data_IF_544128685153
#
_entry.id   IF_544128685153
#
_cell.length_a   1.000
_cell.length_b   1.000
_cell.length_c   1.000
_cell.angle_alpha   90.00
_cell.angle_beta   90.00
_cell.angle_gamma   90.00
#
_symmetry.space_group_name_H-M   'P 1'
#
loop_
_entity.id
_entity.type
_entity.pdbx_description
1 polymer ?
#
# COMPACT_ATOMS: atom_id res chain seq x y z
N UNK A 1 15.59 -8.98 14.30
CA UNK A 1 15.74 -7.32 13.57
C UNK A 1 14.92 -6.50 14.28
N UNK A 2 15.26 -5.52 15.12
CA UNK A 2 14.85 -4.67 15.90
C UNK A 2 15.32 -3.14 15.19
N UNK A 3 14.52 -2.57 15.42
CA UNK A 3 14.48 -0.74 15.07
C UNK A 3 15.44 -0.48 16.33
N UNK A 4 16.31 0.01 15.89
CA UNK A 4 17.23 0.86 17.13
C UNK A 4 16.70 2.09 17.09
N UNK A 5 16.23 2.28 18.78
CA UNK A 5 15.21 3.25 19.46
C UNK A 5 15.31 4.52 18.85
N UNK A 6 16.73 5.02 18.51
CA UNK A 6 16.65 6.48 17.90
C UNK A 6 15.79 6.71 16.44
N UNK A 7 15.97 5.30 15.60
CA UNK A 7 14.86 5.08 14.46
C UNK A 7 13.60 5.43 14.88
N UNK A 8 13.01 4.54 16.01
CA UNK A 8 11.75 4.74 16.08
C UNK A 8 11.62 6.64 16.30
N UNK A 9 12.51 6.77 17.51
CA UNK A 9 12.40 8.45 17.94
C UNK A 9 12.09 9.38 16.67
N UNK A 10 12.87 9.27 15.55
CA UNK A 10 13.16 9.82 13.97
C UNK A 10 11.76 9.74 13.78
N UNK A 11 10.96 9.21 13.26
CA UNK A 11 9.63 8.40 12.56
C UNK A 11 8.18 9.18 13.69
N UNK A 12 8.46 8.31 15.18
CA UNK A 12 7.29 9.02 15.98
C UNK A 12 7.42 9.75 16.98
N UNK A 13 8.44 10.18 17.43
CA UNK A 13 9.46 10.70 18.52
C UNK A 13 8.64 12.29 18.66
N UNK A 14 7.89 12.43 17.41
CA UNK A 14 7.28 14.01 17.28
C UNK A 14 5.72 13.88 17.75
N UNK A 15 5.43 12.31 17.27
CA UNK A 15 3.71 12.14 17.64
C UNK A 15 3.54 11.78 19.03
N UNK A 16 4.73 10.95 19.60
CA UNK A 16 5.10 10.05 20.74
C UNK A 16 4.97 11.51 22.20
N UNK A 17 5.71 12.65 21.78
CA UNK A 17 5.82 13.85 22.37
C UNK A 17 4.74 14.68 22.60
N UNK A 18 3.47 14.70 21.51
CA UNK A 18 2.30 15.61 21.50
C UNK A 18 1.62 14.57 22.77
N UNK A 19 1.62 13.26 22.85
CA UNK A 19 0.62 12.64 23.26
C UNK A 19 1.19 12.72 25.10
N UNK A 20 2.30 12.45 25.67
CA UNK A 20 3.15 12.73 26.78
C UNK A 20 2.73 13.78 26.89
N UNK A 21 2.70 15.04 25.98
CA UNK A 21 2.28 16.31 26.92
C UNK A 21 1.25 16.56 27.14
N UNK A 22 0.11 15.54 25.97
CA UNK A 22 -1.55 15.61 26.70
C UNK A 22 -1.59 14.86 28.03
N UNK A 23 -1.02 13.68 28.40
CA UNK A 23 -0.57 12.99 29.40
C UNK A 23 -0.69 14.02 30.78
N UNK A 24 0.69 14.51 30.13
CA UNK A 24 1.15 15.35 31.53
C UNK A 24 0.84 16.47 31.76
N UNK A 25 -0.23 17.29 30.94
CA UNK A 25 -1.42 18.40 30.83
C UNK A 25 -2.40 17.51 32.06
N UNK A 26 -3.24 16.37 31.32
CA UNK A 26 -4.91 15.97 32.18
C UNK A 26 -4.17 14.98 33.81
N UNK A 27 -2.79 14.64 33.72
CA UNK A 27 -2.43 14.08 35.03
C UNK A 27 -1.13 14.55 35.59
N UNK A 28 -0.57 15.62 35.17
CA UNK A 28 0.65 15.96 35.48
C UNK A 28 0.85 16.39 36.78
N UNK A 29 -0.48 17.23 37.87
CA UNK A 29 -0.34 17.44 38.83
C UNK A 29 -0.37 16.30 39.58
N UNK A 30 -1.43 14.97 39.57
CA UNK A 30 -1.45 13.73 40.02
C UNK A 30 0.42 13.11 40.22
N UNK A 31 0.66 12.87 39.36
CA UNK A 31 2.09 12.14 38.65
C UNK A 31 2.70 13.24 39.99
N UNK A 32 3.24 14.63 40.06
CA UNK A 32 3.74 14.94 40.50
C UNK A 32 3.90 14.89 41.82
N UNK A 33 2.47 14.97 42.70
CA UNK A 33 2.46 14.47 43.60
C UNK A 33 2.31 12.91 44.30
N UNK A 34 2.20 11.74 43.45
CA UNK A 34 2.64 10.60 43.54
C UNK A 34 4.28 10.46 43.69
N UNK A 35 5.33 10.60 42.99
CA UNK A 35 6.66 11.31 42.77
C UNK A 35 6.91 11.68 44.22
N UNK A 36 6.38 12.97 44.27
CA UNK A 36 6.81 13.24 45.79
C UNK A 36 6.99 12.40 47.02
N UNK A 37 5.85 11.72 46.72
CA UNK A 37 5.30 10.69 48.37
C UNK A 37 6.47 9.70 47.98
N UNK A 38 6.37 9.29 47.04
CA UNK A 38 7.15 7.88 46.48
C UNK A 38 9.01 8.47 47.14
N UNK A 39 8.86 9.77 47.30
CA UNK A 39 10.41 10.02 47.52
C UNK A 39 10.74 10.06 48.90
N UNK A 40 9.66 10.80 49.27
CA UNK A 40 9.25 11.44 50.88
C UNK A 40 9.08 9.75 51.90
N UNK A 41 8.81 8.70 51.21
CA UNK A 41 8.93 7.36 51.55
C UNK A 41 7.65 7.31 52.80
N UNK A 42 6.54 8.33 52.40
CA UNK A 42 5.21 8.22 53.35
C UNK A 42 4.35 7.47 52.97
N UNK A 43 4.50 5.97 53.75
CA UNK A 43 3.66 4.56 52.96
C UNK A 43 2.04 4.47 53.54
N UNK A 44 1.87 5.02 54.84
CA UNK A 44 0.76 5.00 55.37
C UNK A 44 -0.97 5.61 54.87
N UNK A 45 -0.43 6.63 54.42
CA UNK A 45 -1.78 7.08 53.84
C UNK A 45 -2.23 7.01 52.06
N UNK A 46 -2.03 5.94 52.17
CA UNK A 46 -1.69 5.51 50.45
C UNK A 46 -2.75 4.95 50.23
N UNK A 47 -4.87 4.66 50.78
CA UNK A 47 -5.27 4.18 50.65
C UNK A 47 -6.97 5.05 50.67
N UNK A 48 -6.86 6.06 51.18
CA UNK A 48 -8.13 6.84 51.06
C UNK A 48 -8.12 8.27 50.39
N UNK A 49 -7.08 8.83 49.76
CA UNK A 49 -7.17 10.07 49.48
C UNK A 49 -6.99 10.75 47.74
N UNK A 50 -6.65 9.78 47.35
CA UNK A 50 -6.73 9.38 45.82
C UNK A 50 -7.36 9.09 44.84
N UNK A 51 -8.70 9.46 44.99
CA UNK A 51 -9.18 9.56 44.22
C UNK A 51 -8.93 10.76 42.63
N UNK A 52 -8.58 9.71 41.69
CA UNK A 52 -7.96 10.36 40.55
C UNK A 52 -9.04 11.12 40.26
N UNK A 53 -8.41 12.80 40.12
CA UNK A 53 -9.69 13.54 40.05
C UNK A 53 -9.76 14.17 38.29
N UNK A 54 -10.55 13.57 38.46
CA UNK A 54 -10.99 12.77 36.98
C UNK A 54 -11.89 13.93 36.29
N UNK A 55 -12.62 15.06 36.75
CA UNK A 55 -12.94 16.22 36.81
C UNK A 55 -12.84 17.14 35.47
N UNK A 56 -11.57 17.40 35.33
CA UNK A 56 -10.91 17.80 33.86
C UNK A 56 -10.95 17.02 32.64
N UNK A 57 -11.43 15.44 32.70
CA UNK A 57 -11.36 14.65 31.67
C UNK A 57 -12.83 14.81 30.71
N UNK A 58 -12.68 15.40 29.77
CA UNK A 58 -14.00 15.37 28.79
C UNK A 58 -13.92 14.40 27.80
N UNK A 59 -14.99 13.41 27.53
CA UNK A 59 -14.95 12.37 26.66
C UNK A 59 -13.96 12.46 25.11
N UNK A 60 -14.14 13.64 24.97
CA UNK A 60 -12.89 13.43 23.89
C UNK A 60 -11.52 13.25 24.23
N UNK A 61 -11.36 13.96 25.57
CA UNK A 61 -9.88 13.40 26.36
C UNK A 61 -9.69 11.87 26.13
N UNK A 62 -10.58 11.55 27.00
CA UNK A 62 -10.54 10.07 27.15
C UNK A 62 -10.43 9.09 25.64
N UNK A 63 -11.52 9.35 24.96
CA UNK A 63 -10.91 9.10 22.88
C UNK A 63 -9.75 8.90 22.72
N UNK A 64 -9.22 10.30 22.90
CA UNK A 64 -7.50 10.90 22.40
C UNK A 64 -6.85 9.71 22.92
N UNK A 65 -6.69 9.55 24.09
CA UNK A 65 -5.54 8.91 24.79
C UNK A 65 -5.90 7.50 24.62
N UNK A 66 -6.88 6.98 24.01
CA UNK A 66 -7.13 5.51 24.17
C UNK A 66 -6.49 5.52 22.34
N UNK A 67 -6.84 5.96 21.91
CA UNK A 67 -5.88 6.35 20.56
C UNK A 67 -4.36 6.40 20.23
N UNK A 68 -4.05 7.25 21.10
CA UNK A 68 -2.88 7.46 21.33
C UNK A 68 -2.42 6.36 21.77
N UNK A 69 -2.60 5.30 22.63
CA UNK A 69 -2.41 4.51 23.36
C UNK A 69 -2.40 3.16 22.14
N UNK A 70 -3.76 2.82 21.47
CA UNK A 70 -3.69 2.18 20.69
C UNK A 70 -3.02 2.06 19.35
N UNK A 71 -2.42 3.40 18.86
CA UNK A 71 -1.49 3.94 17.96
C UNK A 71 -0.39 3.23 18.66
N UNK A 72 0.74 3.64 19.26
CA UNK A 72 1.46 3.37 20.33
C UNK A 72 1.75 1.75 20.07
N UNK A 73 0.97 1.09 20.37
CA UNK A 73 0.82 -0.34 20.54
C UNK A 73 0.95 -1.08 19.10
N UNK A 74 0.13 -0.61 17.93
CA UNK A 74 0.61 -1.04 16.69
C UNK A 74 1.99 -0.52 16.27
N UNK A 75 2.97 0.36 16.94
CA UNK A 75 4.41 0.24 16.33
C UNK A 75 4.94 -0.43 17.03
N UNK A 76 4.70 -0.99 18.46
CA UNK A 76 5.66 -1.67 18.67
C UNK A 76 5.37 -3.26 18.74
N UNK A 77 4.06 -3.76 18.19
CA UNK A 77 3.42 -4.88 17.62
C UNK A 77 5.13 -5.44 16.78
N UNK A 78 4.98 -4.87 15.83
CA UNK A 78 5.99 -5.63 14.59
C UNK A 78 7.41 -5.26 15.15
N UNK A 79 7.69 -4.55 16.03
CA UNK A 79 8.82 -4.59 17.29
C UNK A 79 9.35 -6.17 17.92
N UNK A 80 7.61 -7.09 17.80
CA UNK A 80 7.81 -8.25 18.69
C UNK A 80 7.65 -8.83 18.09
N UNK A 81 6.29 -8.85 17.31
CA UNK A 81 5.80 -10.03 15.98
C UNK A 81 5.59 -10.00 14.75
N UNK A 82 6.02 -10.74 14.35
CA UNK A 82 5.38 -9.84 12.41
C UNK A 82 5.13 -11.31 11.83
N UNK A 83 4.15 -11.13 10.82
CA UNK A 83 3.70 -12.28 9.55
C UNK A 83 4.90 -12.42 9.06
N UNK A 84 5.26 -13.56 8.63
CA UNK A 84 6.02 -14.12 7.93
C UNK A 84 5.43 -13.88 6.12
N UNK A 85 6.14 -13.25 5.19
CA UNK A 85 6.06 -13.57 4.12
C UNK A 85 7.42 -13.93 3.35
N UNK A 86 7.26 -13.63 2.00
CA UNK A 86 8.22 -13.96 1.38
C UNK A 86 9.30 -12.75 1.28
N UNK A 87 9.26 -11.70 2.03
CA UNK A 87 10.35 -10.63 2.49
C UNK A 87 11.41 -11.23 3.10
N UNK A 88 11.03 -12.08 3.92
CA UNK A 88 11.85 -12.54 5.19
C UNK A 88 13.56 -12.68 4.85
N UNK A 89 14.20 -12.84 4.03
CA UNK A 89 15.54 -12.90 3.22
C UNK A 89 16.17 -11.07 3.76
N UNK A 90 15.48 -10.02 3.33
CA UNK A 90 16.41 -8.81 3.61
C UNK A 90 15.19 -8.11 4.50
N UNK A 91 13.73 -8.53 4.77
CA UNK A 91 12.95 -7.38 5.20
C UNK A 91 11.76 -7.85 6.29
N UNK A 92 12.14 -8.63 7.05
CA UNK A 92 11.68 -9.86 7.79
C UNK A 92 10.39 -9.37 8.04
N UNK A 93 9.72 -7.87 8.44
CA UNK A 93 8.63 -7.31 9.22
C UNK A 93 8.38 -6.46 8.32
N UNK A 94 8.98 -6.13 7.09
CA UNK A 94 8.18 -4.97 6.01
C UNK A 94 6.84 -4.44 5.82
N UNK A 95 6.22 -5.76 5.71
CA UNK A 95 4.66 -5.81 5.24
C UNK A 95 4.34 -5.53 6.96
N UNK A 96 3.82 -6.03 8.01
CA UNK A 96 4.08 -6.09 9.24
C UNK A 96 3.80 -4.52 9.59
N UNK A 97 5.10 -3.84 9.82
CA UNK A 97 5.24 -2.71 10.05
C UNK A 97 4.36 -1.52 9.53
N UNK A 98 4.31 -1.95 7.72
CA UNK A 98 3.73 -1.01 6.81
C UNK A 98 2.04 -0.84 7.19
N UNK A 99 1.66 -2.18 7.31
CA UNK A 99 0.02 -2.01 7.55
C UNK A 99 0.06 -1.78 8.83
N UNK A 100 0.50 -2.12 9.85
CA UNK A 100 0.09 -1.35 11.23
C UNK A 100 0.88 -0.03 11.28
N UNK A 101 1.59 0.58 10.70
CA UNK A 101 2.05 1.92 11.06
C UNK A 101 1.37 2.82 10.38
N UNK A 102 0.90 2.28 9.22
CA UNK A 102 0.18 2.93 8.43
C UNK A 102 -1.21 3.68 9.41
N UNK A 103 -2.03 2.64 9.83
CA UNK A 103 -2.71 3.01 10.79
C UNK A 103 -2.47 3.95 11.94
N UNK A 104 -1.28 3.90 12.67
CA UNK A 104 -0.65 4.81 13.57
C UNK A 104 -0.53 6.38 13.29
N UNK A 105 0.03 6.47 11.63
CA UNK A 105 -0.17 7.78 11.26
C UNK A 105 -1.28 8.35 11.01
N UNK A 106 -2.28 7.50 10.68
CA UNK A 106 -4.16 8.51 10.53
C UNK A 106 -4.21 8.54 12.09
N UNK A 107 -4.10 7.60 13.40
CA UNK A 107 -4.61 8.39 14.63
C UNK A 107 -4.29 9.31 14.64
N UNK A 108 -2.62 9.40 14.57
CA UNK A 108 -1.87 10.54 15.11
C UNK A 108 -1.94 11.33 14.90
N UNK A 109 -2.14 11.92 13.04
CA UNK A 109 -2.75 12.99 12.37
C UNK A 109 -4.07 13.56 13.31
N UNK A 110 -5.08 12.85 13.13
CA UNK A 110 -5.97 13.30 14.04
C UNK A 110 -5.91 13.62 15.57
N UNK A 111 -5.38 13.11 16.51
CA UNK A 111 -4.67 13.34 17.89
C UNK A 111 -4.17 14.88 17.90
N UNK A 112 -3.24 14.81 16.76
CA UNK A 112 -2.17 15.92 16.60
C UNK A 112 -2.90 17.58 16.39
N UNK A 113 -4.44 17.78 16.03
CA UNK A 113 -5.06 18.71 16.06
C UNK A 113 -5.89 18.67 17.33
N UNK A 114 -6.56 17.80 17.45
CA UNK A 114 -7.20 18.04 19.17
C UNK A 114 -6.14 18.13 20.29
N UNK A 115 -5.24 17.46 20.15
CA UNK A 115 -4.14 17.97 21.46
C UNK A 115 -3.82 19.18 21.21
N UNK A 116 -3.48 20.02 19.62
CA UNK A 116 -3.07 21.45 19.36
C UNK A 116 -4.43 22.41 20.40
N UNK A 117 -5.64 21.98 19.87
CA UNK A 117 -6.43 22.88 20.12
C UNK A 117 -7.06 22.86 21.76
N UNK A 118 -6.60 21.45 22.43
CA UNK A 118 -7.38 21.13 23.52
C UNK A 118 -6.39 22.08 24.73
N UNK A 119 -4.96 21.76 24.76
CA UNK A 119 -4.15 22.33 24.97
C UNK A 119 -4.09 24.08 25.25
N UNK A 120 -4.16 24.27 23.72
CA UNK A 120 -3.77 25.84 23.09
C UNK A 120 -5.32 26.77 24.09
N UNK A 121 -6.71 26.25 24.04
CA UNK A 121 -7.60 26.85 24.73
C UNK A 121 -7.36 27.18 26.30
N UNK A 122 -6.70 26.38 26.99
CA UNK A 122 -6.21 26.39 28.76
C UNK A 122 -5.07 27.12 28.83
N UNK A 123 -4.27 27.72 27.91
CA UNK A 123 -3.15 28.34 28.42
C UNK A 123 -3.74 29.92 28.55
N UNK A 124 -4.10 30.26 29.43
CA UNK A 124 -4.18 31.25 30.08
C UNK A 124 -3.48 32.86 30.18
N UNK A 125 -2.07 32.70 30.13
CA UNK A 125 -1.01 33.56 29.95
C UNK A 125 -0.87 33.51 28.31
N UNK A 126 -1.11 34.94 28.26
CA UNK A 126 -1.11 35.26 26.46
C UNK A 126 0.13 35.13 25.78
N UNK A 127 1.63 34.91 26.65
CA UNK A 127 2.67 35.09 25.88
C UNK A 127 3.07 33.72 26.01
N UNK A 128 2.67 32.60 26.97
CA UNK A 128 3.16 31.33 26.56
C UNK A 128 2.15 30.59 25.80
N UNK A 129 0.69 31.29 25.75
CA UNK A 129 -0.24 30.99 24.52
C UNK A 129 0.21 31.40 22.88
N UNK A 130 0.72 32.55 22.56
CA UNK A 130 1.84 33.05 21.66
C UNK A 130 2.80 31.68 20.99
N UNK A 131 3.77 31.83 22.25
CA UNK A 131 4.69 30.92 21.90
C UNK A 131 4.26 29.58 21.66
N UNK A 132 3.02 29.30 22.35
CA UNK A 132 2.96 27.71 21.73
C UNK A 132 2.38 27.32 20.45
N UNK A 133 1.13 28.72 19.98
CA UNK A 133 1.07 28.45 19.02
C UNK A 133 1.99 28.83 17.29
N UNK A 134 3.20 29.64 17.95
CA UNK A 134 4.18 29.85 16.59
C UNK A 134 4.78 28.40 17.11
N UNK A 135 5.22 28.21 18.10
CA UNK A 135 6.62 26.69 17.72
C UNK A 135 5.73 25.62 17.56
N UNK A 136 4.13 25.56 17.01
CA UNK A 136 2.99 24.78 16.69
C UNK A 136 3.06 25.16 14.92
N UNK A 137 2.94 26.33 14.40
CA UNK A 137 2.81 26.61 13.15
C UNK A 137 4.25 26.42 12.73
N UNK A 138 5.46 26.69 13.31
CA UNK A 138 6.65 26.26 12.90
C UNK A 138 6.92 24.87 12.24
N UNK A 139 6.72 23.68 13.74
CA UNK A 139 6.45 22.66 13.32
C UNK A 139 5.80 22.33 11.99
N UNK A 140 4.49 23.02 12.35
CA UNK A 140 3.27 22.24 10.99
C UNK A 140 3.90 22.77 9.68
N UNK A 141 4.87 23.88 9.50
CA UNK A 141 5.12 24.36 8.40
C UNK A 141 6.29 24.02 7.94
N UNK A 142 7.48 23.44 8.75
CA UNK A 142 8.41 22.64 8.53
C UNK A 142 7.91 20.93 7.84
N UNK A 143 6.86 20.74 8.21
CA UNK A 143 6.39 19.14 7.98
C UNK A 143 5.37 19.75 6.17
N UNK A 144 5.53 20.62 6.26
CA UNK A 144 4.45 21.23 5.03
C UNK A 144 5.28 21.04 3.67
N UNK A 145 7.21 21.29 3.75
CA UNK A 145 8.06 20.90 2.67
C UNK A 145 8.26 19.52 2.22
N UNK A 146 7.56 18.66 2.73
CA UNK A 146 7.54 17.18 2.39
C UNK A 146 6.55 16.68 0.97
N UNK A 147 5.89 17.63 1.54
CA UNK A 147 4.34 17.27 -0.01
C UNK A 147 4.57 18.79 -1.44
N UNK A 148 5.59 18.97 -0.68
CA UNK A 148 6.03 20.26 -2.05
C UNK A 148 6.96 19.16 -2.49
N UNK A 149 7.94 18.86 -1.93
CA UNK A 149 9.49 18.18 -2.64
C UNK A 149 8.76 16.16 -3.13
N UNK A 150 7.68 16.24 -2.11
CA UNK A 150 7.07 14.64 -2.31
C UNK A 150 6.48 14.29 -3.94
N UNK A 151 5.05 15.16 -3.81
CA UNK A 151 4.65 15.88 -4.98
C UNK A 151 5.49 15.85 -6.48
N UNK A 152 6.02 16.90 -6.17
CA UNK A 152 7.18 17.21 -7.58
C UNK A 152 7.72 16.12 -8.13
N UNK A 153 8.39 15.28 -6.85
CA UNK A 153 9.46 14.21 -6.71
C UNK A 153 9.18 12.80 -7.86
N UNK A 154 7.62 13.13 -7.54
CA UNK A 154 6.94 11.71 -8.27
C UNK A 154 5.97 12.42 -9.45
N UNK A 155 5.03 13.35 -9.85
CA UNK A 155 4.65 13.82 -11.13
C UNK A 155 5.59 14.90 -11.74
N UNK A 156 6.53 15.18 -11.09
CA UNK A 156 7.52 16.38 -11.98
C UNK A 156 6.72 17.74 -11.50
N UNK A 157 6.76 18.96 -12.61
CA UNK A 157 5.72 19.96 -13.07
C UNK A 157 4.78 19.93 -12.66
N UNK A 158 4.03 20.57 -11.90
CA UNK A 158 2.73 20.47 -12.18
C UNK A 158 2.46 21.64 -12.57
N UNK A 159 2.26 21.82 -13.99
CA UNK A 159 2.13 22.56 -14.66
C UNK A 159 0.94 22.34 -15.36
N UNK A 160 0.10 23.12 -16.08
CA UNK A 160 -1.44 22.62 -16.69
C UNK A 160 -0.68 21.58 -18.32
N UNK A 161 0.17 21.95 -19.00
CA UNK A 161 0.75 21.20 -20.26
C UNK A 161 1.32 19.93 -19.64
N UNK A 162 1.28 19.55 -18.38
CA UNK A 162 1.62 18.23 -17.61
C UNK A 162 0.27 17.51 -17.97
N UNK A 163 -0.91 18.14 -17.50
CA UNK A 163 -2.09 17.41 -16.94
C UNK A 163 -1.94 15.89 -18.02
N UNK A 164 -2.37 15.05 -17.19
CA UNK A 164 -2.94 13.64 -18.37
C UNK A 164 -4.07 13.43 -17.58
N UNK A 165 -5.17 14.08 -17.26
CA UNK A 165 -6.25 13.77 -17.01
C UNK A 165 -6.88 12.34 -16.10
N UNK A 166 -7.97 11.95 -16.07
CA UNK A 166 -8.49 10.91 -15.25
C UNK A 166 -8.53 9.27 -15.84
N UNK A 167 -8.34 9.39 -17.26
CA UNK A 167 -8.70 8.34 -17.95
C UNK A 167 -7.23 7.44 -17.89
N UNK A 168 -7.83 6.13 -17.13
CA UNK A 168 -6.56 5.92 -16.59
C UNK A 168 -6.01 4.50 -17.73
N UNK A 169 -6.43 4.60 -18.58
CA UNK A 169 -5.96 3.93 -20.02
C UNK A 169 -5.56 4.72 -20.78
N UNK A 170 -4.91 6.08 -20.57
CA UNK A 170 -3.92 7.12 -21.81
C UNK A 170 -2.71 6.30 -21.86
N UNK A 171 -2.73 5.97 -21.06
CA UNK A 171 -1.05 5.51 -21.15
C UNK A 171 -0.72 4.46 -22.37
N UNK A 172 -1.65 3.63 -22.51
CA UNK A 172 -2.01 2.56 -23.53
C UNK A 172 -1.95 2.97 -24.50
N UNK A 173 -3.26 3.80 -24.83
CA UNK A 173 -3.06 4.92 -26.26
C UNK A 173 -1.92 5.75 -26.19
N UNK A 174 -0.72 6.24 -25.46
CA UNK A 174 0.82 6.68 -25.99
C UNK A 174 1.25 5.67 -26.20
N UNK A 175 1.82 4.76 -25.06
CA UNK A 175 2.54 3.61 -25.08
C UNK A 175 2.76 2.23 -26.31
N UNK A 176 0.84 1.88 -26.11
CA UNK A 176 0.62 0.56 -26.91
C UNK A 176 -0.41 0.59 -27.62
N UNK A 177 -0.18 1.59 -28.48
CA UNK A 177 -1.83 2.17 -29.46
C UNK A 177 -2.63 0.69 -29.93
N UNK A 178 -1.99 -0.13 -30.49
CA UNK A 178 -2.22 -1.48 -30.89
C UNK A 178 -2.93 -2.12 -29.83
N UNK A 179 -2.38 -2.00 -29.00
CA UNK A 179 -3.34 -2.68 -27.59
C UNK A 179 -4.18 -2.11 -27.13
N UNK A 180 -4.41 -0.32 -27.39
CA UNK A 180 -5.07 -0.05 -26.96
C UNK A 180 -6.63 -0.45 -27.85
N UNK A 181 -6.38 -0.62 -28.73
CA UNK A 181 -7.31 -0.54 -29.82
C UNK A 181 -8.12 -2.09 -29.87
N UNK A 182 -7.07 -3.14 -29.50
CA UNK A 182 -6.99 -4.79 -28.54
C UNK A 182 -8.41 -4.63 -27.85
N UNK A 183 -7.82 -3.74 -26.86
CA UNK A 183 -8.41 -3.60 -25.28
C UNK A 183 -9.67 -3.55 -26.06
N UNK A 184 -10.56 -2.21 -26.56
CA UNK A 184 -11.40 -1.58 -26.59
C UNK A 184 -12.20 -2.66 -27.59
N UNK A 185 -11.72 -3.13 -28.48
CA UNK A 185 -12.50 -4.39 -29.47
C UNK A 185 -12.84 -5.43 -27.95
N UNK A 186 -11.63 -5.81 -27.52
CA UNK A 186 -12.38 -6.98 -26.11
C UNK A 186 -13.42 -6.20 -25.06
N UNK A 187 -13.65 -5.39 -24.96
CA UNK A 187 -14.55 -4.81 -24.10
C UNK A 187 -15.69 -4.60 -24.96
N UNK A 188 -16.03 -3.97 -25.62
CA UNK A 188 -17.16 -3.94 -26.62
C UNK A 188 -17.63 -5.06 -26.94
N UNK A 189 -16.96 -6.15 -27.86
CA UNK A 189 -17.67 -7.71 -28.30
C UNK A 189 -17.70 -8.68 -27.38
N UNK A 190 -16.65 -8.65 -26.11
CA UNK A 190 -16.19 -10.21 -25.60
C UNK A 190 -17.38 -9.99 -24.50
N UNK A 191 -18.25 -10.75 -23.95
CA UNK A 191 -19.19 -10.67 -23.20
C UNK A 191 -18.72 -12.14 -21.75
N UNK A 192 -18.89 -12.02 -20.12
CA UNK A 192 -18.96 -12.56 -19.60
C UNK A 192 -17.62 -12.62 -19.24
N UNK A 193 -16.96 -13.73 -18.58
CA UNK A 193 -15.51 -13.75 -18.28
C UNK A 193 -14.40 -14.83 -18.96
N UNK A 194 -14.56 -14.84 -19.71
CA UNK A 194 -13.95 -16.06 -20.29
C UNK A 194 -12.42 -15.44 -20.47
N UNK A 195 -11.61 -16.75 -20.58
CA UNK A 195 -9.75 -16.74 -19.87
C UNK A 195 -9.35 -16.03 -21.12
N UNK A 196 -8.51 -14.96 -21.11
CA UNK A 196 -7.86 -14.74 -21.95
C UNK A 196 -6.49 -14.95 -21.50
N UNK A 197 -5.49 -15.55 -22.69
CA UNK A 197 -3.82 -15.71 -22.10
C UNK A 197 -2.79 -14.77 -22.50
N UNK A 198 -2.43 -14.09 -21.60
CA UNK A 198 -1.34 -13.05 -21.86
C UNK A 198 -0.13 -13.08 -21.31
N UNK A 199 1.08 -12.86 -21.79
CA UNK A 199 2.42 -12.76 -21.26
C UNK A 199 2.34 -12.39 -19.95
N UNK A 200 3.25 -13.21 -18.86
CA UNK A 200 2.82 -13.50 -17.36
C UNK A 200 3.91 -12.11 -16.99
N UNK A 201 3.90 -11.09 -16.31
CA UNK A 201 4.81 -9.73 -15.78
C UNK A 201 5.49 -10.21 -14.44
N UNK A 202 6.77 -9.69 -14.38
CA UNK A 202 7.28 -8.89 -13.35
C UNK A 202 6.09 -7.65 -12.94
N UNK A 203 6.90 -7.46 -11.17
CA UNK A 203 5.96 -6.92 -10.81
C UNK A 203 6.43 -5.57 -11.07
N UNK A 204 5.42 -4.35 -11.02
CA UNK A 204 5.45 -2.86 -11.39
C UNK A 204 5.82 -3.02 -12.96
N UNK A 205 5.38 -3.77 -13.54
CA UNK A 205 6.15 -3.60 -15.19
C UNK A 205 4.53 -3.37 -15.83
N UNK A 206 4.49 -3.13 -17.39
CA UNK A 206 3.16 -3.05 -18.13
C UNK A 206 2.52 -4.74 -18.67
N UNK A 207 3.47 -5.73 -18.42
CA UNK A 207 2.97 -7.24 -18.39
C UNK A 207 0.96 -7.29 -17.86
N UNK A 208 0.34 -8.25 -18.23
CA UNK A 208 -0.87 -8.05 -17.79
C UNK A 208 -1.83 -6.80 -17.77
N UNK A 209 -1.49 -5.87 -18.58
CA UNK A 209 -2.36 -5.10 -18.81
C UNK A 209 -3.80 -5.32 -19.80
N UNK A 210 -3.75 -6.45 -20.50
CA UNK A 210 -4.99 -7.10 -21.10
C UNK A 210 -6.11 -7.30 -19.75
N UNK A 211 -5.45 -7.96 -19.00
CA UNK A 211 -6.52 -8.53 -18.06
C UNK A 211 -7.06 -7.14 -17.09
N UNK A 212 -5.97 -6.53 -16.45
CA UNK A 212 -6.40 -5.56 -16.09
C UNK A 212 -7.02 -3.82 -17.15
N UNK A 213 -6.96 -4.12 -17.85
CA UNK A 213 -7.97 -3.14 -18.64
C UNK A 213 -9.46 -3.63 -19.27
N UNK A 214 -9.50 -4.88 -19.12
CA UNK A 214 -10.85 -5.51 -19.55
C UNK A 214 -11.64 -6.09 -18.55
N UNK A 215 -10.83 -6.92 -17.37
CA UNK A 215 -11.49 -7.73 -16.24
C UNK A 215 -11.67 -8.94 -16.75
N UNK A 216 -10.91 -9.30 -17.64
CA UNK A 216 -10.49 -10.92 -18.03
C UNK A 216 -10.05 -11.35 -17.04
N UNK A 217 -10.24 -12.74 -16.34
CA UNK A 217 -8.68 -13.30 -16.18
C UNK A 217 -7.84 -13.88 -17.13
N UNK A 218 -6.59 -14.25 -16.78
CA UNK A 218 -5.88 -14.86 -17.34
C UNK A 218 -4.90 -15.85 -16.49
N UNK A 219 -3.90 -16.89 -16.83
CA UNK A 219 -3.50 -17.93 -16.24
C UNK A 219 -3.10 -17.44 -15.18
N UNK A 220 -2.18 -16.47 -15.21
CA UNK A 220 -0.57 -15.85 -14.17
C UNK A 220 -0.45 -14.38 -14.81
N UNK A 221 -0.91 -13.75 -13.35
CA UNK A 221 -0.55 -12.07 -13.57
C UNK A 221 0.96 -11.93 -13.12
N UNK A 222 1.22 -11.04 -12.54
CA UNK A 222 2.59 -10.86 -11.62
C UNK A 222 2.67 -11.93 -11.00
N UNK A 223 4.24 -12.58 -11.61
CA UNK A 223 4.50 -13.88 -10.74
C UNK A 223 4.56 -13.73 -8.94
N UNK A 224 5.53 -12.27 -8.79
CA UNK A 224 5.63 -11.69 -7.38
C UNK A 224 4.11 -11.83 -6.70
N UNK A 225 3.35 -11.15 -7.13
CA UNK A 225 1.90 -10.93 -6.53
C UNK A 225 1.24 -11.80 -6.16
N UNK A 226 1.04 -12.81 -7.28
CA UNK A 226 0.34 -14.17 -7.12
C UNK A 226 0.99 -15.06 -5.92
N UNK A 227 2.34 -15.03 -5.95
CA UNK A 227 3.62 -15.52 -5.43
C UNK A 227 3.29 -15.59 -3.56
N UNK A 228 3.12 -13.92 -3.46
CA UNK A 228 2.63 -13.54 -2.41
C UNK A 228 1.12 -13.98 -1.85
N UNK A 229 0.19 -14.43 -2.89
CA UNK A 229 -1.17 -14.69 -2.59
C UNK A 229 -1.51 -16.15 -1.98
N UNK A 230 -0.55 -16.79 -2.89
CA UNK A 230 -0.67 -18.23 -2.70
C UNK A 230 0.22 -18.88 -1.34
N UNK A 231 1.09 -18.19 -1.11
CA UNK A 231 1.82 -18.50 0.28
C UNK A 231 2.95 -19.24 -0.37
N UNK A 232 2.98 -19.73 -1.36
CA UNK A 232 4.51 -20.81 -1.96
C UNK A 232 4.14 -20.50 -3.27
N UNK A 233 5.49 -20.42 -4.05
CA UNK A 233 5.59 -20.43 -5.38
C UNK A 233 5.59 -21.87 -6.31
N UNK A 234 5.47 -22.79 -5.79
CA UNK A 234 5.07 -23.66 -6.32
C UNK A 234 3.99 -23.71 -7.60
N UNK A 235 2.61 -23.30 -7.39
CA UNK A 235 1.85 -23.11 -8.03
C UNK A 235 1.92 -21.38 -9.02
N UNK A 236 2.19 -20.60 -8.75
CA UNK A 236 2.54 -19.91 -9.45
C UNK A 236 3.55 -19.60 -10.40
N UNK A 237 4.64 -20.49 -10.06
CA UNK A 237 5.45 -21.10 -10.96
C UNK A 237 5.79 -21.62 -12.41
N UNK A 238 4.62 -23.05 -11.66
CA UNK A 238 4.26 -23.91 -12.45
C UNK A 238 3.09 -23.06 -13.61
N UNK A 239 2.49 -22.46 -13.55
CA UNK A 239 1.91 -21.93 -14.12
C UNK A 239 2.91 -20.61 -14.72
N UNK A 240 3.46 -19.92 -14.70
CA UNK A 240 3.82 -19.47 -15.56
C UNK A 240 5.17 -20.19 -16.46
N UNK A 241 5.64 -21.33 -16.27
CA UNK A 241 5.97 -22.35 -16.91
C UNK A 241 5.63 -22.71 -17.75
N UNK A 242 4.21 -23.19 -17.26
CA UNK A 242 3.21 -23.42 -18.60
C UNK A 242 2.92 -22.50 -19.41
N UNK A 243 2.58 -21.07 -19.15
CA UNK A 243 2.02 -20.17 -19.78
C UNK A 243 3.27 -19.88 -20.85
N UNK A 244 5.00 -20.05 -21.01
CA UNK A 244 6.08 -19.73 -21.35
C UNK A 244 5.84 -21.31 -22.51
N UNK A 245 5.34 -22.44 -22.50
CA UNK A 245 4.89 -23.25 -22.88
C UNK A 245 4.73 -23.01 -23.82
N UNK A 246 2.88 -22.26 -23.50
CA UNK A 246 1.94 -22.21 -24.41
C UNK A 246 2.62 -21.71 -25.71
N UNK A 247 3.37 -20.38 -25.10
CA UNK A 247 3.91 -19.59 -26.58
C UNK A 247 4.89 -19.93 -27.28
N UNK A 248 5.85 -21.10 -26.64
CA UNK A 248 7.03 -21.07 -27.20
C UNK A 248 7.45 -22.89 -27.80
N UNK A 249 6.14 -23.82 -27.02
CA UNK A 249 6.18 -25.18 -27.82
C UNK A 249 5.97 -24.93 -29.23
N UNK A 250 6.87 -25.79 -29.86
CA UNK A 250 6.37 -26.47 -31.87
C UNK A 250 5.67 -27.27 -31.84
N UNK A 251 4.81 -28.34 -30.28
CA UNK A 251 3.88 -29.13 -30.06
C UNK A 251 2.50 -28.29 -30.05
N UNK A 252 1.41 -28.61 -31.60
CA UNK A 252 0.36 -27.96 -31.15
C UNK A 252 -0.67 -28.83 -29.82
N UNK A 253 -0.56 -30.29 -30.74
CA UNK A 253 -1.19 -30.91 -28.63
C UNK A 253 -0.57 -30.86 -27.05
N UNK A 254 0.73 -30.32 -27.08
CA UNK A 254 0.96 -30.02 -25.92
C UNK A 254 -0.01 -28.86 -25.80
N UNK A 255 0.30 -27.70 -26.22
CA UNK A 255 -0.32 -26.10 -26.60
C UNK A 255 -1.91 -26.61 -26.34
N UNK A 256 -2.15 -27.33 -26.92
CA UNK A 256 -3.77 -27.33 -27.15
C UNK A 256 -4.45 -28.15 -25.64
N UNK A 257 -3.25 -29.06 -24.97
CA UNK A 257 -3.73 -29.99 -23.83
C UNK A 257 -4.10 -28.63 -22.78
N UNK A 258 -2.53 -27.86 -22.42
CA UNK A 258 -2.55 -26.32 -21.60
C UNK A 258 -4.02 -25.76 -21.70
N UNK A 259 -3.62 -24.83 -22.96
CA UNK A 259 -4.87 -24.48 -23.36
C UNK A 259 -6.57 -24.66 -22.70
N UNK A 260 -7.10 -26.25 -22.91
CA UNK A 260 -7.85 -26.66 -22.46
C UNK A 260 -7.88 -26.94 -21.19
N UNK A 261 -6.72 -27.37 -20.26
CA UNK A 261 -6.62 -27.41 -19.00
C UNK A 261 -6.86 -26.14 -18.08
N UNK A 262 -6.64 -25.23 -18.41
CA UNK A 262 -7.14 -23.67 -18.27
C UNK A 262 -8.49 -22.85 -18.82
N UNK A 263 -9.01 -23.90 -19.62
CA UNK A 263 -10.17 -23.23 -20.51
C UNK A 263 -9.92 -21.55 -21.05
N UNK A 264 -8.53 -21.88 -21.49
CA UNK A 264 -8.37 -20.60 -22.60
C UNK A 264 -9.58 -20.14 -23.31
N UNK A 265 -10.12 -19.12 -24.03
CA UNK A 265 -10.58 -18.75 -25.08
C UNK A 265 -10.09 -17.92 -26.38
N UNK A 266 -9.31 -16.96 -25.35
CA UNK A 266 -8.65 -15.79 -26.03
C UNK A 266 -7.37 -16.24 -25.70
N UNK A 267 -6.17 -15.92 -27.13
CA UNK A 267 -4.73 -16.06 -26.60
C UNK A 267 -4.41 -14.17 -27.55
N UNK A 268 -3.49 -13.69 -26.75
CA UNK A 268 -3.43 -12.45 -27.03
C UNK A 268 -1.96 -12.45 -27.42
N UNK A 269 -1.71 -11.93 -28.62
CA UNK A 269 -0.02 -11.82 -29.03
C UNK A 269 0.14 -10.43 -28.97
N UNK A 270 0.97 -10.01 -28.58
CA UNK A 270 1.35 -8.46 -29.22
C UNK A 270 2.98 -8.45 -28.58
N UNK A 271 3.48 -6.91 -28.54
CA UNK A 271 4.77 -6.77 -28.88
C UNK A 271 5.25 -7.35 -27.25
N UNK A 272 4.95 -7.36 -26.02
CA UNK A 272 5.28 -7.59 -24.69
C UNK A 272 5.26 -9.52 -24.65
N UNK A 273 4.56 -10.34 -25.39
CA UNK A 273 4.47 -11.38 -25.86
C UNK A 273 5.87 -11.70 -26.66
N UNK A 274 6.12 -10.96 -27.80
CA UNK A 274 7.18 -11.58 -28.29
C UNK A 274 8.46 -10.67 -27.75
N UNK A 275 8.95 -9.54 -27.02
CA UNK A 275 9.36 -9.43 -26.13
C UNK A 275 10.02 -10.68 -25.42
N UNK A 276 8.64 -11.46 -24.43
CA UNK A 276 9.07 -12.07 -23.47
C UNK A 276 9.80 -13.63 -23.90
N UNK A 277 8.73 -14.01 -24.76
CA UNK A 277 8.92 -15.56 -25.46
C UNK A 277 9.50 -15.33 -27.13
N UNK A 278 10.87 -15.28 -26.79
CA UNK A 278 11.71 -15.39 -27.94
C UNK A 278 11.67 -16.21 -29.47
N UNK A 279 11.44 -17.19 -28.33
CA UNK A 279 10.94 -19.01 -28.86
C UNK A 279 9.51 -19.06 -29.43
N UNK A 280 8.57 -17.55 -29.46
CA UNK A 280 7.25 -17.70 -29.23
C UNK A 280 6.89 -18.50 -31.22
N UNK A 281 6.18 -19.25 -30.92
CA UNK A 281 5.20 -19.95 -32.43
C UNK A 281 3.83 -19.95 -32.75
N UNK A 282 3.85 -18.29 -33.21
CA UNK A 282 2.15 -17.70 -33.35
C UNK A 282 1.49 -18.70 -34.40
N UNK A 283 2.48 -19.14 -35.03
CA UNK A 283 1.46 -19.85 -36.57
C UNK A 283 0.95 -20.80 -36.00
N UNK A 284 0.99 -21.82 -34.82
CA UNK A 284 0.27 -22.59 -33.87
C UNK A 284 -1.26 -22.24 -33.91
N UNK A 285 -0.84 -20.64 -33.62
CA UNK A 285 -2.52 -19.98 -32.48
C UNK A 285 -3.92 -20.11 -33.76
N UNK A 286 -3.07 -19.90 -35.37
CA UNK A 286 -3.61 -20.18 -36.66
C UNK A 286 -4.34 -21.47 -37.13
N UNK A 287 -3.50 -22.26 -36.56
CA UNK A 287 -4.04 -23.88 -36.86
C UNK A 287 -5.21 -24.48 -35.79
N UNK A 288 -5.29 -24.10 -34.51
CA UNK A 288 -6.14 -23.56 -33.46
C UNK A 288 -7.30 -23.05 -33.01
N UNK A 289 -7.22 -21.92 -33.68
CA UNK A 289 -8.12 -20.87 -33.47
C UNK A 289 -8.58 -19.87 -34.74
N UNK A 290 -9.08 -18.76 -34.38
CA UNK A 290 -9.57 -17.96 -35.27
C UNK A 290 -8.85 -16.46 -35.34
N UNK A 291 -8.16 -15.56 -36.08
CA UNK A 291 -7.77 -14.68 -35.57
C UNK A 291 -9.10 -13.61 -36.10
N UNK A 292 -9.63 -12.80 -34.73
CA UNK A 292 -10.74 -12.15 -34.77
C UNK A 292 -10.14 -10.53 -34.70
N UNK A 293 -9.14 -10.38 -34.10
CA UNK A 293 -8.62 -8.98 -34.10
C UNK A 293 -7.06 -9.06 -34.62
N UNK A 294 -6.80 -7.92 -35.47
CA UNK A 294 -5.30 -7.34 -35.64
C UNK A 294 -5.15 -5.65 -36.07
N UNK A 295 -4.23 -5.26 -34.68
CA UNK A 295 -3.58 -3.82 -35.23
C UNK A 295 -2.12 -3.75 -35.04
N UNK A 296 -1.63 -3.48 -36.19
CA UNK A 296 0.02 -3.29 -35.87
C UNK A 296 0.78 -4.67 -35.38
N UNK A 297 1.09 -4.92 -34.58
CA UNK A 297 1.59 -6.13 -33.72
C UNK A 297 1.13 -6.85 -33.05
N UNK A 298 0.19 -6.38 -32.89
CA UNK A 298 -0.89 -7.10 -31.45
C UNK A 298 -2.13 -7.92 -32.27
N UNK A 299 -2.39 -8.90 -31.93
CA UNK A 299 -3.47 -10.32 -32.61
C UNK A 299 -3.97 -10.62 -31.70
N UNK A 300 -5.48 -11.18 -31.80
CA UNK A 300 -6.54 -11.84 -30.97
C UNK A 300 -7.09 -12.88 -31.24
N UNK A 301 -6.43 -14.05 -31.37
CA UNK A 301 -7.29 -15.88 -31.48
C UNK A 301 -8.18 -16.03 -30.76
N UNK A 302 -9.39 -16.10 -31.26
CA UNK A 302 -10.32 -16.84 -30.59
C UNK A 302 -10.29 -18.39 -30.89
N UNK A 303 -10.14 -19.28 -29.62
CA UNK A 303 -9.68 -20.70 -29.88
C UNK A 303 -11.55 -21.36 -30.03
N UNK A 304 -10.86 -22.46 -31.12
CA UNK A 304 -12.00 -23.34 -31.63
C UNK A 304 -12.68 -24.14 -30.21
#
# INVERSE_FOLDING_TARGET
SHSRFYQLLILWGAPWLLGIFLIGYLFGKNIFYLIKNIISKRTKEFKNKYKLNLSMLTAPDGFVLILFLVATFLIIIPEIIYLKDIYIASYHRANTMFKLTYQSFIMYSLLSGYIMFRIGSQIKNTILKKVTVFLFFLIFTSLMVYPFYSIRGYYGEIVKENYKGLYGLNFLKKNYPDDFEAINWLNKNVKGQPIVLEAVGDSYTDYNRVSMATGLPTIQGWLVHEWLWRGSFDEPGKRSAEVKTIYESASIAQTQELLNKYNVKYVYVSELERQKYQQLNEAKFEKIGKKIFSSGETSIYELF
#
